data_IF_558837041747
#
_entry.id   IF_558837041747
#
_cell.length_a   1.000
_cell.length_b   1.000
_cell.length_c   1.000
_cell.angle_alpha   90.00
_cell.angle_beta   90.00
_cell.angle_gamma   90.00
#
_symmetry.space_group_name_H-M   'P 1'
#
loop_
_entity.id
_entity.type
_entity.pdbx_description
1 polymer ?
#
# COMPACT_ATOMS: atom_id res chain seq x y z
N UNK A 1 13.49 18.15 -14.21
CA UNK A 1 14.23 16.53 -13.92
C UNK A 1 13.87 15.24 -13.57
N UNK A 2 13.01 15.20 -12.25
CA UNK A 2 12.06 14.21 -11.43
C UNK A 2 11.66 13.22 -12.80
N UNK A 3 10.68 13.44 -13.35
CA UNK A 3 10.22 12.77 -14.65
C UNK A 3 11.47 11.86 -15.98
N UNK A 4 11.64 12.96 -15.91
CA UNK A 4 13.25 12.53 -17.10
C UNK A 4 13.88 11.74 -16.75
N UNK A 5 14.49 11.48 -14.92
CA UNK A 5 15.50 10.75 -14.20
C UNK A 5 14.27 9.55 -13.79
N UNK A 6 13.60 9.15 -13.61
CA UNK A 6 12.39 8.20 -13.56
C UNK A 6 12.36 7.30 -14.27
N UNK A 7 11.98 7.32 -15.98
CA UNK A 7 12.50 5.99 -16.74
C UNK A 7 13.85 5.53 -17.13
N UNK A 8 14.86 6.22 -16.75
CA UNK A 8 16.57 5.58 -16.76
C UNK A 8 16.74 4.86 -15.60
N UNK A 9 16.56 5.99 -14.22
CA UNK A 9 17.21 5.14 -13.43
C UNK A 9 16.12 3.84 -12.84
N UNK A 10 14.62 3.69 -13.56
CA UNK A 10 13.78 2.38 -13.19
C UNK A 10 14.58 1.63 -13.88
N UNK A 11 15.02 1.90 -15.30
CA UNK A 11 15.58 0.63 -16.08
C UNK A 11 17.07 -0.20 -15.89
N UNK A 12 17.76 0.94 -15.26
CA UNK A 12 19.14 0.86 -14.60
C UNK A 12 18.42 -0.81 -13.66
N UNK A 13 17.64 -0.97 -12.69
CA UNK A 13 17.34 -2.26 -12.06
C UNK A 13 16.98 -3.81 -13.17
N UNK A 14 16.84 -2.74 -14.58
CA UNK A 14 16.16 -4.36 -15.62
C UNK A 14 15.07 -3.97 -15.50
N UNK A 15 14.78 -4.71 -16.99
CA UNK A 15 13.77 -4.12 -17.65
C UNK A 15 12.19 -4.65 -17.11
N UNK A 16 12.62 -5.64 -16.25
CA UNK A 16 10.81 -5.84 -15.36
C UNK A 16 11.05 -5.09 -13.94
N UNK A 17 11.84 -5.32 -13.16
CA UNK A 17 11.76 -4.21 -12.29
C UNK A 17 11.60 -2.86 -12.61
N UNK A 18 11.89 -2.47 -13.83
CA UNK A 18 11.87 -1.08 -14.33
C UNK A 18 9.78 -1.07 -14.83
N UNK A 19 9.59 -2.06 -15.13
CA UNK A 19 8.01 -1.81 -15.86
C UNK A 19 7.22 -1.59 -14.48
N UNK A 20 7.62 -3.51 -13.59
CA UNK A 20 6.70 -2.60 -12.14
C UNK A 20 6.96 -1.40 -11.46
N UNK A 21 8.17 -0.61 -11.26
CA UNK A 21 8.47 0.69 -10.68
C UNK A 21 7.85 1.55 -11.44
N UNK A 22 7.52 1.63 -12.64
CA UNK A 22 6.79 2.58 -13.44
C UNK A 22 5.43 2.52 -13.69
N UNK A 23 4.87 1.34 -13.06
CA UNK A 23 3.58 0.78 -13.09
C UNK A 23 2.91 1.34 -11.85
N UNK A 24 3.68 1.12 -10.60
CA UNK A 24 3.39 1.99 -9.26
C UNK A 24 3.40 3.55 -9.38
N UNK A 25 4.19 4.34 -10.45
CA UNK A 25 4.77 5.55 -10.65
C UNK A 25 3.11 5.79 -11.66
N UNK A 26 2.64 5.10 -12.44
CA UNK A 26 1.68 5.35 -13.06
C UNK A 26 0.34 5.34 -12.12
N UNK A 27 0.40 4.26 -11.43
CA UNK A 27 -0.55 4.44 -10.06
C UNK A 27 -0.75 5.81 -9.81
N UNK A 28 0.50 6.47 -8.88
CA UNK A 28 0.60 7.29 -8.42
C UNK A 28 -0.13 8.50 -9.10
N UNK A 29 -0.05 8.68 -10.54
CA UNK A 29 -0.07 9.62 -11.69
C UNK A 29 -1.83 9.44 -11.65
N UNK A 30 -1.78 8.30 -11.61
CA UNK A 30 -3.93 7.88 -12.39
C UNK A 30 -4.84 8.51 -10.58
N UNK A 31 -4.18 8.09 -9.62
CA UNK A 31 -4.58 8.68 -8.40
C UNK A 31 -4.42 10.27 -8.35
N UNK A 32 -4.09 11.03 -8.47
CA UNK A 32 -3.58 12.62 -9.07
C UNK A 32 -4.56 13.38 -10.06
N UNK A 33 -4.42 12.20 -10.79
CA UNK A 33 -5.45 12.75 -12.46
C UNK A 33 -7.19 12.51 -11.72
N UNK A 34 -7.66 11.78 -10.96
CA UNK A 34 -8.76 11.29 -10.83
C UNK A 34 -9.47 10.28 -10.24
N UNK A 35 -8.74 9.38 -9.72
CA UNK A 35 -9.09 8.49 -9.31
C UNK A 35 -9.00 8.65 -7.77
N UNK A 36 -8.29 9.51 -6.78
CA UNK A 36 -8.78 10.19 -5.50
C UNK A 36 -9.80 10.53 -5.65
N UNK A 37 -10.71 11.06 -6.90
CA UNK A 37 -11.93 11.54 -6.13
C UNK A 37 -13.34 10.49 -6.48
N UNK A 38 -12.99 9.09 -6.63
CA UNK A 38 -13.77 7.95 -7.10
C UNK A 38 -13.36 6.86 -5.55
N UNK A 39 -14.41 5.88 -5.93
CA UNK A 39 -14.21 5.25 -4.94
C UNK A 39 -13.17 3.50 -4.95
N UNK A 40 -12.52 3.92 -6.16
CA UNK A 40 -11.00 3.58 -6.70
C UNK A 40 -9.67 4.28 -5.79
N UNK A 41 -10.30 5.49 -5.21
CA UNK A 41 -9.17 5.79 -4.45
C UNK A 41 -8.07 4.99 -3.78
N UNK A 42 -8.08 4.37 -3.16
CA UNK A 42 -7.40 3.17 -2.91
C UNK A 42 -6.63 2.06 -3.40
N UNK A 43 -6.87 1.80 -4.58
CA UNK A 43 -6.56 1.17 -5.78
C UNK A 43 -4.89 1.38 -6.02
N UNK A 44 -4.81 3.05 -6.21
CA UNK A 44 -3.52 3.26 -6.60
C UNK A 44 -2.58 3.00 -5.31
N UNK A 45 -2.77 3.24 -4.24
CA UNK A 45 -2.09 2.68 -2.98
C UNK A 45 -1.47 1.33 -3.02
N UNK A 46 -2.81 0.36 -3.21
CA UNK A 46 -2.72 -1.31 -3.26
C UNK A 46 -1.31 -1.48 -4.07
N UNK A 47 -1.45 -0.73 -5.62
CA UNK A 47 -0.84 -0.95 -6.58
C UNK A 47 0.39 -0.49 -6.04
N UNK A 48 0.59 0.84 -6.02
CA UNK A 48 2.16 1.32 -5.79
C UNK A 48 2.94 0.55 -4.62
N UNK A 49 2.34 0.21 -3.64
CA UNK A 49 2.56 -0.24 -2.19
C UNK A 49 2.71 -2.05 -2.54
N UNK A 50 2.24 -2.40 -3.35
CA UNK A 50 2.05 -3.83 -3.90
C UNK A 50 3.04 -3.86 -4.83
N UNK A 51 3.36 -3.35 -5.93
CA UNK A 51 4.26 -3.27 -6.66
C UNK A 51 6.16 -3.28 -6.18
N UNK A 52 6.10 -3.10 -4.75
CA UNK A 52 7.80 -2.76 -4.29
C UNK A 52 8.00 -4.09 -3.80
N UNK A 53 7.54 -5.26 -3.50
CA UNK A 53 8.48 -6.76 -3.33
C UNK A 53 8.64 -6.97 -4.69
N UNK A 54 7.81 -6.61 -5.56
CA UNK A 54 8.19 -7.23 -7.05
C UNK A 54 9.37 -6.27 -7.46
N UNK A 55 9.60 -4.88 -7.67
CA UNK A 55 10.47 -4.21 -7.70
C UNK A 55 11.72 -4.86 -6.86
N UNK A 56 11.93 -4.98 -6.01
CA UNK A 56 13.19 -5.47 -4.99
C UNK A 56 13.87 -6.99 -5.54
N UNK A 57 12.33 -7.78 -5.90
CA UNK A 57 13.17 -9.23 -6.35
C UNK A 57 13.38 -9.66 -7.53
N UNK A 58 12.89 -8.52 -8.70
CA UNK A 58 13.38 -8.44 -9.84
C UNK A 58 14.39 -7.89 -10.50
N UNK A 59 15.20 -6.67 -9.57
CA UNK A 59 16.56 -5.81 -9.68
C UNK A 59 17.27 -6.76 -9.81
N UNK A 60 17.78 -7.96 -8.79
CA UNK A 60 19.20 -8.49 -8.93
C UNK A 60 18.87 -9.60 -9.86
N UNK A 61 20.88 -9.65 -10.34
CA UNK A 61 20.99 -10.86 -11.74
C UNK A 61 20.30 -12.35 -11.53
N UNK A 62 19.93 -12.77 -10.41
CA UNK A 62 19.08 -13.79 -9.68
C UNK A 62 17.67 -13.17 -9.49
N UNK A 63 16.60 -13.23 -10.65
CA UNK A 63 15.65 -12.83 -10.29
C UNK A 63 15.00 -13.69 -9.75
N UNK A 64 13.99 -13.32 -8.72
CA UNK A 64 12.87 -14.30 -8.78
C UNK A 64 11.57 -13.54 -8.29
N UNK A 65 10.67 -14.43 -9.09
CA UNK A 65 8.94 -13.29 -8.43
C UNK A 65 8.88 -13.73 -6.83
N UNK A 66 8.38 -12.54 -6.58
CA UNK A 66 7.76 -11.88 -5.07
C UNK A 66 7.52 -12.73 -4.72
N UNK A 67 7.44 -13.70 -3.36
CA UNK A 67 6.33 -14.11 -2.33
C UNK A 67 4.69 -13.24 -2.71
N UNK A 68 3.77 -14.24 -2.80
CA UNK A 68 2.36 -13.67 -2.80
C UNK A 68 1.70 -13.05 -1.79
N UNK A 69 2.50 -13.34 -0.50
CA UNK A 69 2.44 -12.72 0.60
C UNK A 69 2.93 -11.27 0.91
N UNK A 70 4.36 -10.98 0.00
CA UNK A 70 4.60 -10.02 0.20
C UNK A 70 3.76 -8.94 -0.20
N UNK A 71 3.12 -9.33 -1.23
CA UNK A 71 2.48 -8.78 -2.20
C UNK A 71 1.57 -8.48 -1.65
N UNK A 72 0.70 -8.71 -1.10
CA UNK A 72 -0.44 -8.65 -0.49
C UNK A 72 -0.51 -8.19 0.71
N UNK A 73 0.62 -8.34 1.29
CA UNK A 73 0.89 -7.31 2.42
C UNK A 73 0.98 -6.21 2.41
N UNK A 74 2.18 -6.31 1.41
CA UNK A 74 2.55 -4.86 0.61
C UNK A 74 1.15 -3.73 0.47
N UNK A 75 0.52 -4.67 -0.52
CA UNK A 75 -0.79 -3.73 -1.02
C UNK A 75 -1.87 -3.35 0.09
N UNK A 76 -1.89 -4.13 1.11
CA UNK A 76 -3.06 -3.77 2.40
C UNK A 76 -3.03 -2.88 3.02
N UNK A 77 -1.20 -3.09 3.56
CA UNK A 77 -0.79 -1.63 4.17
C UNK A 77 -0.61 -0.52 3.30
N UNK A 78 -0.60 -0.49 1.67
CA UNK A 78 -0.91 0.76 0.92
C UNK A 78 -2.39 1.30 1.04
N UNK A 79 -2.64 0.32 0.93
CA UNK A 79 -4.32 0.38 1.71
C UNK A 79 -5.04 1.21 2.65
N UNK A 80 -4.29 0.96 3.76
CA UNK A 80 -4.56 1.07 5.14
C UNK A 80 -3.86 2.85 5.20
N UNK A 81 -2.90 2.62 4.68
CA UNK A 81 -1.97 4.16 4.67
C UNK A 81 -2.78 5.16 3.78
N UNK A 82 -3.63 4.93 2.84
CA UNK A 82 -4.19 5.78 2.43
C UNK A 82 -5.39 6.38 3.23
N UNK A 83 -6.46 5.11 4.05
CA UNK A 83 -6.67 5.44 4.69
C UNK A 83 -6.24 6.64 6.29
N UNK A 84 -4.98 6.60 6.57
CA UNK A 84 -4.68 7.21 7.54
C UNK A 84 -4.00 8.15 6.76
N UNK A 85 -3.64 8.33 5.75
CA UNK A 85 -3.65 10.19 4.93
C UNK A 85 -4.76 10.54 4.40
N UNK A 86 -5.64 9.96 4.25
CA UNK A 86 -7.05 10.85 4.11
C UNK A 86 -7.52 11.49 5.38
N UNK A 87 -7.75 10.50 6.67
CA UNK A 87 -8.59 10.53 7.87
C UNK A 87 -8.41 12.01 8.34
N UNK A 88 -7.30 12.59 8.44
CA UNK A 88 -6.59 13.99 8.79
C UNK A 88 -8.00 15.21 8.33
N UNK A 89 -7.87 14.70 6.66
CA UNK A 89 -8.00 15.86 5.91
C UNK A 89 -9.35 15.56 5.65
N UNK A 90 -10.64 14.72 5.54
CA UNK A 90 -11.69 14.88 4.86
C UNK A 90 -12.47 15.61 4.81
N UNK A 91 -12.53 16.64 5.90
CA UNK A 91 -13.39 18.01 5.67
C UNK A 91 -13.18 19.03 4.40
N UNK A 92 -11.62 19.72 4.75
CA UNK A 92 -10.79 19.97 3.76
C UNK A 92 -11.26 19.07 2.18
N UNK A 93 -10.37 17.99 2.24
CA UNK A 93 -11.11 17.31 0.75
C UNK A 93 -12.43 17.07 0.43
N UNK A 94 -13.40 17.15 0.97
CA UNK A 94 -14.50 17.19 0.64
C UNK A 94 -15.05 18.74 0.01
N UNK A 95 -14.38 19.97 1.08
CA UNK A 95 -14.89 21.40 0.68
C UNK A 95 -13.68 21.75 -0.73
N UNK A 96 -12.95 20.71 -1.45
CA UNK A 96 -12.48 20.86 -2.64
C UNK A 96 -12.81 19.64 -3.87
N UNK A 97 -14.00 19.29 -3.01
CA UNK A 97 -14.60 18.03 -3.88
C UNK A 97 -13.91 16.89 -4.32
N UNK A 98 -13.09 16.77 -3.40
CA UNK A 98 -12.60 15.09 -3.11
C UNK A 98 -13.47 14.26 -2.66
N UNK A 99 -14.19 13.15 -3.19
CA UNK A 99 -15.31 12.33 -2.95
C UNK A 99 -14.30 11.07 -3.32
N UNK A 100 -13.55 10.69 -2.65
CA UNK A 100 -12.72 8.84 -2.68
C UNK A 100 -13.76 8.14 -1.52
N UNK A 101 -13.65 6.95 -1.30
CA UNK A 101 -13.92 5.94 -0.77
C UNK A 101 -13.75 6.05 0.88
N UNK A 102 -12.57 6.64 1.59
CA UNK A 102 -12.42 7.57 3.02
C UNK A 102 -13.40 8.57 2.95
N UNK A 103 -13.65 9.77 1.98
CA UNK A 103 -14.34 10.42 2.68
C UNK A 103 -16.16 10.22 2.29
N UNK A 104 -16.30 9.18 1.58
CA UNK A 104 -17.62 8.74 1.36
C UNK A 104 -17.71 7.85 3.08
N UNK A 105 -16.92 7.45 3.71
CA UNK A 105 -17.09 6.12 4.64
C UNK A 105 -16.75 7.34 5.98
N UNK A 106 -16.77 8.21 5.86
CA UNK A 106 -16.74 9.30 6.95
C UNK A 106 -15.56 8.98 7.34
N UNK A 107 -15.07 10.15 8.84
CA UNK A 107 -13.94 10.08 9.59
C UNK A 107 -14.42 9.02 11.02
N UNK A 108 -15.47 8.67 11.13
CA UNK A 108 -15.97 7.35 12.18
C UNK A 108 -15.32 6.48 11.48
N UNK A 109 -16.28 5.86 10.06
CA UNK A 109 -15.49 4.97 9.96
C UNK A 109 -14.04 4.28 9.38
N UNK A 110 -13.25 5.55 8.71
CA UNK A 110 -12.14 5.27 8.50
C UNK A 110 -11.49 5.13 10.03
N UNK A 111 -11.52 5.54 10.42
CA UNK A 111 -10.72 5.28 12.24
C UNK A 111 -10.71 3.93 12.62
N UNK A 112 -11.44 3.21 12.37
CA UNK A 112 -11.49 1.76 12.72
C UNK A 112 -11.05 1.13 10.99
N UNK A 113 -11.39 1.19 9.98
CA UNK A 113 -10.88 0.49 8.34
C UNK A 113 -9.31 1.27 8.86
N UNK A 114 -8.79 1.78 8.73
CA UNK A 114 -7.32 1.75 8.48
C UNK A 114 -6.30 0.68 9.33
N UNK A 115 -7.11 0.86 10.84
CA UNK A 115 -6.00 -0.05 11.75
C UNK A 115 -6.55 -2.06 11.36
N UNK A 116 -7.30 -2.19 11.53
CA UNK A 116 -8.58 -3.28 10.88
C UNK A 116 -7.62 -3.65 9.01
N UNK A 117 -7.74 -2.81 8.78
CA UNK A 117 -6.68 -3.12 7.24
C UNK A 117 -5.07 -3.45 7.44
N UNK A 118 -4.39 -3.02 8.42
CA UNK A 118 -3.51 -2.96 8.79
C UNK A 118 -2.73 -3.91 9.34
N UNK A 119 -3.76 -4.46 10.59
CA UNK A 119 -3.85 -5.52 11.21
C UNK A 119 -4.14 -6.85 10.04
N UNK A 120 -5.05 -6.69 9.26
CA UNK A 120 -5.36 -7.58 8.15
C UNK A 120 -3.57 -7.91 7.20
N UNK A 121 -2.97 -7.01 6.90
CA UNK A 121 -1.87 -6.68 6.40
C UNK A 121 -0.69 -7.97 7.61
N UNK A 122 -0.62 -7.55 9.05
CA UNK A 122 0.09 -8.56 9.67
C UNK A 122 -0.53 -9.66 9.39
N UNK A 123 -1.53 -9.86 9.39
CA UNK A 123 -2.23 -11.29 9.60
C UNK A 123 -1.51 -12.19 8.56
N UNK A 124 -1.46 -11.45 7.11
CA UNK A 124 -0.70 -11.85 6.26
C UNK A 124 0.81 -12.32 6.07
N UNK A 125 1.35 -10.94 6.77
CA UNK A 125 2.91 -11.29 6.80
C UNK A 125 2.77 -12.44 7.81
N UNK A 126 2.56 -12.49 9.00
CA UNK A 126 2.55 -13.91 9.87
C UNK A 126 2.29 -14.97 9.22
N UNK A 127 1.37 -15.09 8.74
CA UNK A 127 0.91 -16.81 8.09
C UNK A 127 1.66 -17.17 6.55
N UNK A 128 1.93 -15.91 6.04
CA UNK A 128 1.94 -15.95 4.74
C UNK A 128 3.05 -17.09 4.71
N UNK A 129 4.78 -16.28 4.95
CA UNK A 129 5.59 -17.28 4.74
C UNK A 129 6.00 -18.75 5.59
N UNK A 130 6.38 -19.48 4.57
CA UNK A 130 6.76 -20.76 5.37
C UNK A 130 7.25 -20.98 6.37
N UNK A 131 7.19 -21.79 7.56
CA UNK A 131 7.88 -22.00 8.61
C UNK A 131 6.90 -21.03 9.78
N UNK A 132 7.77 -21.58 10.95
CA UNK A 132 6.95 -20.90 12.44
C UNK A 132 7.70 -19.45 12.62
N UNK A 133 6.72 -18.61 13.02
CA UNK A 133 6.70 -17.09 13.02
C UNK A 133 7.42 -17.27 14.35
N UNK A 134 8.39 -16.06 14.64
CA UNK A 134 9.42 -16.13 15.74
C UNK A 134 8.70 -15.27 16.92
N UNK A 135 8.91 -15.49 18.29
CA UNK A 135 8.60 -14.74 19.09
C UNK A 135 8.05 -13.01 18.54
N UNK A 136 9.06 -12.28 17.97
CA UNK A 136 9.13 -11.35 17.83
C UNK A 136 8.03 -10.51 16.93
N UNK A 137 7.61 -11.72 16.09
CA UNK A 137 6.32 -11.43 15.15
C UNK A 137 4.91 -11.79 15.67
N UNK A 138 5.01 -12.91 16.89
CA UNK A 138 4.28 -13.16 17.40
C UNK A 138 3.67 -11.66 18.45
N UNK A 139 4.74 -11.55 19.19
CA UNK A 139 4.41 -10.07 19.85
C UNK A 139 4.30 -8.72 18.91
N UNK A 140 4.69 -8.93 17.84
CA UNK A 140 3.88 -7.54 16.72
C UNK A 140 2.76 -8.30 16.82
N UNK A 141 2.21 -9.11 16.20
CA UNK A 141 0.75 -9.30 15.77
C UNK A 141 -0.05 -9.45 17.19
N UNK A 142 0.17 -9.62 18.10
CA UNK A 142 -0.49 -9.08 19.42
C UNK A 142 -0.71 -7.99 19.41
N UNK A 143 0.27 -6.96 19.37
CA UNK A 143 0.41 -5.53 19.61
C UNK A 143 -0.56 -4.86 18.69
N UNK A 144 -0.25 -5.46 17.41
CA UNK A 144 -1.40 -4.48 16.42
C UNK A 144 -2.62 -5.41 16.42
N UNK A 145 -3.10 -6.46 17.09
CA UNK A 145 -4.61 -6.46 17.54
C UNK A 145 -5.35 -5.25 18.64
N UNK A 146 -3.97 -5.44 19.82
CA UNK A 146 -4.40 -4.48 21.01
C UNK A 146 -4.49 -3.09 20.25
N UNK A 147 -3.82 -2.69 19.26
CA UNK A 147 -3.70 -0.81 19.12
C UNK A 147 -5.34 -1.24 17.80
N UNK A 148 -5.52 -1.85 16.88
CA UNK A 148 -6.83 -2.38 15.96
C UNK A 148 -7.86 -2.10 16.80
N UNK A 149 -7.90 -2.97 17.66
CA UNK A 149 -9.22 -2.96 19.07
C UNK A 149 -9.34 -1.16 19.73
N UNK A 150 -8.14 -0.97 20.18
CA UNK A 150 -8.00 0.60 20.17
C UNK A 150 -8.31 1.91 20.24
N UNK A 151 -7.97 2.09 18.50
CA UNK A 151 -8.75 2.86 17.68
C UNK A 151 -7.52 4.11 17.57
#
# INVERSE_FOLDING_TARGET
AALGLCVPLSLLSGTAAGAVHLGGVAAGWAYNLGLKRTVLSPLPYAVGFGSLPAFVTLGPPSQSWPAWWAVTGAALLGTGAHVVNVLPDIEDDLATGVTGLPQRLGRAACRWTAPFVMLAAVGVLVAGPPGAVGAPGRVLAVVAGAVAVAG
#
